data_IF_055514204445
#
_entry.id   IF_055514204445
#
_cell.length_a   1.000
_cell.length_b   1.000
_cell.length_c   1.000
_cell.angle_alpha   90.00
_cell.angle_beta   90.00
_cell.angle_gamma   90.00
#
_symmetry.space_group_name_H-M   'P 1'
#
loop_
_entity.id
_entity.type
_entity.pdbx_description
1 polymer ?
#
# COMPACT_ATOMS: atom_id res chain seq x y z
N UNK A 1 6.30 -1.04 -24.66
CA UNK A 1 5.60 -0.85 -23.48
C UNK A 1 5.28 -1.75 -22.35
N UNK A 2 6.38 -2.23 -21.49
CA UNK A 2 6.77 -3.35 -20.33
C UNK A 2 7.10 -2.62 -19.31
N UNK A 3 7.35 -1.66 -19.24
CA UNK A 3 7.75 -0.97 -18.19
C UNK A 3 6.80 0.47 -17.86
N UNK A 4 6.80 0.60 -16.60
CA UNK A 4 5.87 1.78 -16.05
C UNK A 4 6.76 2.16 -14.85
N UNK A 5 6.64 3.46 -14.27
CA UNK A 5 7.33 4.38 -13.89
C UNK A 5 5.83 4.25 -12.23
N UNK A 6 6.70 3.96 -11.06
CA UNK A 6 5.63 4.28 -10.18
C UNK A 6 6.33 4.48 -9.02
N UNK A 7 5.80 5.64 -8.53
CA UNK A 7 6.10 6.13 -6.42
C UNK A 7 6.38 5.40 -5.85
N UNK A 8 7.25 5.40 -5.09
CA UNK A 8 7.74 4.85 -4.16
C UNK A 8 8.49 6.06 -3.04
N UNK A 9 8.80 5.68 -1.37
CA UNK A 9 8.71 6.40 -0.29
C UNK A 9 10.78 6.90 -0.79
N UNK A 10 11.41 6.17 -1.75
CA UNK A 10 12.36 6.36 -1.82
C UNK A 10 12.97 6.92 -3.58
N UNK A 11 11.47 7.57 -3.77
CA UNK A 11 11.40 8.21 -5.01
C UNK A 11 11.23 6.86 -6.24
N UNK A 12 11.06 7.67 -7.54
CA UNK A 12 10.33 6.99 -8.91
C UNK A 12 11.56 5.68 -8.83
N UNK A 13 10.16 4.24 -9.55
CA UNK A 13 11.15 3.33 -9.34
C UNK A 13 10.42 2.56 -10.54
N UNK A 14 11.17 2.07 -11.66
CA UNK A 14 10.85 1.14 -12.48
C UNK A 14 10.00 -0.30 -12.36
N UNK A 15 8.86 -0.35 -12.66
CA UNK A 15 8.38 -1.82 -12.66
C UNK A 15 7.52 -2.30 -13.36
N UNK A 16 7.51 -3.62 -13.63
CA UNK A 16 7.55 -4.75 -14.39
C UNK A 16 5.50 -4.40 -15.31
N UNK A 17 5.20 -4.23 -15.86
CA UNK A 17 3.77 -4.83 -16.05
C UNK A 17 3.44 -6.06 -15.97
N UNK A 18 2.57 -7.28 -15.76
CA UNK A 18 2.19 -8.08 -14.88
C UNK A 18 2.51 -8.86 -16.87
N UNK A 19 2.75 -10.25 -15.93
CA UNK A 19 2.70 -11.18 -17.50
C UNK A 19 1.88 -11.54 -18.14
N UNK A 20 0.75 -11.42 -17.20
CA UNK A 20 -0.20 -11.69 -17.58
C UNK A 20 -1.39 -10.70 -17.98
N UNK A 21 -2.03 -10.40 -19.30
CA UNK A 21 -2.45 -9.62 -19.50
C UNK A 21 -4.19 -10.16 -19.85
N UNK A 22 -4.74 -9.47 -19.71
CA UNK A 22 -6.80 -9.52 -19.63
C UNK A 22 -6.86 -8.64 -20.44
N UNK A 23 -8.15 -9.10 -21.65
CA UNK A 23 -8.11 -8.52 -22.57
C UNK A 23 -9.48 -7.10 -21.67
N UNK A 24 -8.71 -5.86 -22.17
CA UNK A 24 -9.52 -4.90 -21.79
C UNK A 24 -9.60 -4.41 -20.23
N UNK A 25 -8.62 -5.08 -19.78
CA UNK A 25 -8.31 -5.15 -17.93
C UNK A 25 -6.87 -4.34 -18.76
N UNK A 26 -6.79 -3.09 -18.09
CA UNK A 26 -5.61 -2.35 -17.68
C UNK A 26 -4.98 -2.90 -15.95
N UNK A 27 -3.75 -2.63 -15.91
CA UNK A 27 -3.08 -3.23 -14.84
C UNK A 27 -3.07 -2.05 -13.66
N UNK A 28 -3.62 -1.62 -12.54
CA UNK A 28 -3.08 -0.56 -11.48
C UNK A 28 -2.14 -0.88 -11.37
N UNK A 29 -1.03 0.01 -11.78
CA UNK A 29 0.15 0.52 -11.14
C UNK A 29 0.37 1.55 -10.37
N UNK A 30 -0.08 2.14 -9.72
CA UNK A 30 -0.26 2.84 -8.86
C UNK A 30 1.08 2.49 -7.48
N UNK A 31 1.13 3.76 -6.92
CA UNK A 31 2.56 4.04 -5.85
C UNK A 31 2.41 2.82 -5.11
N UNK A 32 3.79 2.71 -4.55
CA UNK A 32 4.62 1.77 -3.35
C UNK A 32 4.31 2.25 -1.96
N UNK A 33 3.25 2.12 -1.34
CA UNK A 33 3.45 2.47 0.36
C UNK A 33 4.59 2.85 0.87
N UNK A 34 4.86 3.42 1.84
CA UNK A 34 5.41 3.59 2.96
C UNK A 34 5.17 2.29 3.94
N UNK A 35 6.07 1.54 5.06
CA UNK A 35 6.10 1.06 6.01
C UNK A 35 5.21 1.74 6.61
N UNK A 36 3.92 0.96 7.11
CA UNK A 36 2.77 1.63 8.12
C UNK A 36 1.82 2.80 7.61
N UNK A 37 2.01 2.89 6.36
CA UNK A 37 1.06 4.13 5.77
C UNK A 37 -0.16 3.88 5.97
N UNK A 38 -0.73 2.88 5.89
CA UNK A 38 -2.38 2.44 6.04
C UNK A 38 -2.37 1.65 7.53
N UNK A 39 -1.56 1.72 8.35
CA UNK A 39 -1.97 1.22 9.63
C UNK A 39 -2.98 1.65 10.32
N UNK A 40 -2.96 3.09 10.56
CA UNK A 40 -4.30 3.16 11.24
C UNK A 40 -5.95 3.53 10.73
N UNK A 41 -5.54 4.24 8.94
CA UNK A 41 -6.68 3.56 7.91
C UNK A 41 -7.41 2.39 8.25
N UNK A 42 -6.41 1.23 8.51
CA UNK A 42 -7.38 -0.04 7.97
C UNK A 42 -7.86 -0.67 9.39
N UNK A 43 -7.44 0.14 10.49
CA UNK A 43 -7.66 -0.32 12.40
C UNK A 43 -8.79 0.23 12.60
N UNK A 44 -9.26 1.79 11.82
CA UNK A 44 -10.23 2.31 11.56
C UNK A 44 -11.87 1.56 10.89
N UNK A 45 -10.57 1.26 10.16
CA UNK A 45 -11.71 0.64 9.33
C UNK A 45 -12.28 -0.77 9.78
N UNK A 46 -11.58 -1.27 10.33
CA UNK A 46 -11.99 -3.13 11.23
C UNK A 46 -12.67 -2.62 12.28
N UNK A 47 -12.90 -1.19 12.71
CA UNK A 47 -13.59 -0.96 13.95
C UNK A 47 -12.87 -0.88 15.27
N UNK A 48 -11.74 -0.26 15.12
CA UNK A 48 -10.89 -0.13 16.50
C UNK A 48 -10.53 1.36 16.35
N UNK A 49 -10.60 1.64 17.36
CA UNK A 49 -11.08 3.24 17.80
C UNK A 49 -9.55 3.87 18.50
N UNK A 50 -9.57 4.81 18.63
CA UNK A 50 -7.82 5.28 18.51
C UNK A 50 -7.56 5.52 19.92
N UNK A 51 -7.91 4.79 21.01
CA UNK A 51 -7.74 4.07 21.86
C UNK A 51 -7.35 2.75 22.09
N UNK A 52 -8.20 1.74 21.28
CA UNK A 52 -6.87 0.92 21.14
C UNK A 52 -5.97 0.47 19.94
N UNK A 53 -6.01 1.21 19.18
CA UNK A 53 -4.68 1.71 18.24
C UNK A 53 -3.38 2.13 18.75
N UNK A 54 -3.65 3.15 20.00
CA UNK A 54 -2.97 3.43 20.89
C UNK A 54 -2.18 2.65 21.72
N UNK A 55 -2.95 1.69 22.07
CA UNK A 55 -2.43 0.19 23.10
C UNK A 55 -1.68 -0.67 21.79
N UNK A 56 -2.03 -0.70 20.81
CA UNK A 56 -1.40 -1.44 19.79
C UNK A 56 -0.01 -1.27 19.53
N UNK A 57 0.00 0.02 19.35
CA UNK A 57 1.48 1.03 19.32
C UNK A 57 2.14 0.84 20.33
N UNK A 58 1.89 1.19 21.69
CA UNK A 58 2.33 0.75 22.61
C UNK A 58 2.75 -0.79 22.93
N UNK A 59 2.22 -1.26 22.41
CA UNK A 59 2.56 -2.99 22.63
C UNK A 59 3.72 -3.64 22.20
N UNK A 60 3.80 -2.55 20.58
CA UNK A 60 4.97 -3.03 19.27
C UNK A 60 4.18 -3.72 18.41
N UNK A 61 2.69 -3.72 18.78
CA UNK A 61 1.97 -5.03 17.57
C UNK A 61 1.88 -4.12 16.41
N UNK A 62 2.08 -2.73 16.05
CA UNK A 62 2.09 -1.75 15.19
C UNK A 62 3.07 -0.89 15.35
#
# INVERSE_FOLDING_TARGET
DRWREVDSPVGPLRAVRPPVRISGVDPVMGAVPAVGEHTDALLTELGYDPADTARLRAAGAV
#
